data_IF_023675708288
#
_entry.id   IF_023675708288
#
_cell.length_a   1.000
_cell.length_b   1.000
_cell.length_c   1.000
_cell.angle_alpha   90.00
_cell.angle_beta   90.00
_cell.angle_gamma   90.00
#
_symmetry.space_group_name_H-M   'P 1'
#
loop_
_entity.id
_entity.type
_entity.pdbx_description
1 polymer ?
#
# COMPACT_ATOMS: atom_id res chain seq x y z
N UNK A 1 -43.12 3.80 -41.24
CA UNK A 1 -43.69 4.27 -39.64
C UNK A 1 -42.83 3.73 -38.86
N UNK A 2 -41.60 4.10 -37.87
CA UNK A 2 -40.75 3.61 -36.79
C UNK A 2 -41.82 4.39 -35.45
N UNK A 3 -41.17 2.74 -34.81
CA UNK A 3 -42.58 2.62 -33.29
C UNK A 3 -41.08 3.78 -32.46
N UNK A 4 -42.00 4.86 -32.35
CA UNK A 4 -41.41 5.49 -31.09
C UNK A 4 -41.52 5.01 -29.97
N UNK A 5 -39.89 4.07 -29.38
CA UNK A 5 -39.80 3.78 -28.18
C UNK A 5 -39.67 5.02 -27.48
N UNK A 6 -40.78 5.40 -27.02
CA UNK A 6 -40.66 6.20 -25.53
C UNK A 6 -39.85 6.03 -24.59
N UNK A 7 -38.98 5.91 -24.46
CA UNK A 7 -38.32 5.69 -23.20
C UNK A 7 -38.52 5.94 -22.09
N UNK A 8 -39.54 5.73 -21.13
CA UNK A 8 -39.68 6.46 -20.35
C UNK A 8 -38.56 6.24 -19.51
N UNK A 9 -37.80 7.77 -19.40
CA UNK A 9 -37.10 7.61 -18.41
C UNK A 9 -37.50 7.45 -16.59
N UNK A 10 -38.65 8.26 -16.69
CA UNK A 10 -39.45 8.61 -15.68
C UNK A 10 -39.41 7.28 -14.93
N UNK A 11 -39.26 6.21 -15.33
CA UNK A 11 -39.76 4.71 -15.02
C UNK A 11 -38.59 4.24 -14.00
N UNK A 12 -37.32 4.59 -14.63
CA UNK A 12 -36.01 4.46 -14.25
C UNK A 12 -35.60 5.64 -12.99
N UNK A 13 -36.42 6.68 -12.61
CA UNK A 13 -35.68 6.98 -11.57
C UNK A 13 -36.90 7.30 -10.28
N UNK A 14 -35.95 6.19 -9.21
CA UNK A 14 -36.16 6.31 -8.24
C UNK A 14 -37.35 5.36 -7.66
N UNK A 15 -37.04 4.08 -8.02
CA UNK A 15 -37.54 3.23 -6.78
C UNK A 15 -35.70 2.91 -6.30
N UNK A 16 -35.19 3.30 -5.50
CA UNK A 16 -33.93 2.51 -4.86
C UNK A 16 -34.46 1.84 -3.76
N UNK A 17 -34.56 0.39 -4.09
CA UNK A 17 -34.58 -0.61 -3.20
C UNK A 17 -33.94 -0.77 -2.20
N UNK A 18 -33.85 -1.34 -1.38
CA UNK A 18 -33.14 -1.40 0.11
C UNK A 18 -31.74 -2.17 -0.03
N UNK A 19 -30.24 -1.73 0.19
CA UNK A 19 -29.12 -2.66 -0.75
C UNK A 19 -28.94 -3.97 -0.07
N UNK A 20 -28.85 -4.72 -0.99
CA UNK A 20 -28.97 -6.06 -1.17
C UNK A 20 -28.11 -6.93 0.32
N UNK A 21 -28.86 -7.79 0.91
CA UNK A 21 -27.76 -8.37 2.18
C UNK A 21 -26.40 -9.21 1.74
N UNK A 22 -26.48 -9.34 0.53
CA UNK A 22 -24.46 -9.94 0.36
C UNK A 22 -23.83 -8.36 -0.33
N UNK A 23 -24.57 -7.29 -0.76
CA UNK A 23 -23.70 -6.07 -0.96
C UNK A 23 -23.68 -5.44 0.71
N UNK A 24 -24.38 -6.06 1.19
CA UNK A 24 -23.82 -5.44 2.86
C UNK A 24 -23.18 -6.30 3.68
N UNK A 25 -23.34 -7.58 3.57
CA UNK A 25 -21.74 -8.45 4.01
C UNK A 25 -20.58 -8.22 3.13
N UNK A 26 -20.38 -8.03 1.86
CA UNK A 26 -19.61 -8.00 1.32
C UNK A 26 -18.60 -6.32 1.58
N UNK A 27 -19.48 -5.33 1.95
CA UNK A 27 -19.11 -4.21 2.36
C UNK A 27 -18.41 -3.77 3.94
N UNK A 28 -19.01 -4.82 5.10
CA UNK A 28 -18.78 -4.96 6.11
C UNK A 28 -17.30 -6.01 6.57
N UNK A 29 -17.36 -7.07 5.41
CA UNK A 29 -16.00 -7.60 4.93
C UNK A 29 -14.91 -6.69 4.41
N UNK A 30 -15.21 -5.85 3.21
CA UNK A 30 -14.29 -5.38 3.46
C UNK A 30 -13.66 -4.19 4.22
N UNK A 31 -14.19 -3.56 4.88
CA UNK A 31 -14.00 -3.14 6.19
C UNK A 31 -13.09 -3.58 6.54
N UNK A 32 -13.66 -4.81 7.32
CA UNK A 32 -12.73 -5.57 8.46
C UNK A 32 -11.42 -5.88 7.84
N UNK A 33 -11.18 -6.16 6.27
CA UNK A 33 -10.30 -6.46 5.77
C UNK A 33 -9.09 -5.06 5.72
N UNK A 34 -9.77 -3.87 5.29
CA UNK A 34 -8.78 -2.90 5.40
C UNK A 34 -8.53 -2.56 6.84
N UNK A 35 -9.29 -2.47 8.01
CA UNK A 35 -8.81 -2.32 9.24
C UNK A 35 -7.63 -3.23 10.06
N UNK A 36 -7.55 -4.87 9.28
CA UNK A 36 -6.21 -5.52 9.40
C UNK A 36 -5.20 -4.64 8.76
N UNK A 37 -5.26 -4.29 7.23
CA UNK A 37 -4.23 -3.10 6.27
C UNK A 37 -4.11 -2.45 7.57
N UNK A 38 -4.68 -1.41 8.26
CA UNK A 38 -4.44 -0.30 8.81
C UNK A 38 -3.31 -0.85 10.00
N UNK A 39 -3.63 -1.95 10.74
CA UNK A 39 -3.12 -2.20 11.90
C UNK A 39 -1.60 -2.25 11.57
N UNK A 40 -1.60 -3.39 10.33
CA UNK A 40 -0.14 -3.79 9.71
C UNK A 40 0.52 -2.48 9.71
N UNK A 41 -0.10 -1.18 9.33
CA UNK A 41 0.34 -0.02 8.81
C UNK A 41 1.04 0.57 9.82
N UNK A 42 -0.04 0.50 11.15
CA UNK A 42 0.33 0.99 12.21
C UNK A 42 1.68 1.16 13.14
N UNK A 43 1.56 -0.57 13.19
CA UNK A 43 3.05 -1.69 13.70
C UNK A 43 3.76 -1.16 12.86
N UNK A 44 3.71 -1.21 11.80
CA UNK A 44 5.57 -0.59 10.82
C UNK A 44 5.87 0.82 11.09
N UNK A 45 4.95 1.75 11.91
CA UNK A 45 4.93 2.83 11.81
C UNK A 45 5.53 2.71 13.07
N UNK A 46 5.04 2.54 14.03
CA UNK A 46 5.46 2.39 15.21
C UNK A 46 7.08 1.80 15.53
N UNK A 47 7.25 1.01 14.80
CA UNK A 47 8.54 0.07 14.83
C UNK A 47 9.84 1.28 14.20
N UNK A 48 9.58 1.52 12.41
CA UNK A 48 10.43 2.62 12.15
C UNK A 48 10.27 3.88 12.10
N UNK A 49 9.53 4.86 12.36
CA UNK A 49 8.82 5.79 12.20
C UNK A 49 9.12 6.75 11.09
N UNK A 50 8.92 5.57 9.64
CA UNK A 50 9.17 6.16 8.56
C UNK A 50 8.04 7.02 7.95
N UNK A 51 7.92 7.97 7.67
CA UNK A 51 6.76 8.81 7.37
C UNK A 51 5.80 8.25 6.09
N UNK A 52 6.65 7.45 5.41
CA UNK A 52 5.93 6.51 4.31
C UNK A 52 5.04 5.49 4.81
N UNK A 53 4.97 5.29 5.80
CA UNK A 53 3.49 4.31 6.59
C UNK A 53 2.69 5.36 7.41
N UNK A 54 2.76 6.40 7.31
CA UNK A 54 1.47 7.48 7.74
C UNK A 54 0.77 7.38 6.67
N UNK A 55 1.26 7.55 4.91
CA UNK A 55 0.95 7.35 4.09
C UNK A 55 -0.18 6.31 3.68
N UNK A 56 0.37 5.07 4.17
CA UNK A 56 -0.49 4.13 4.04
C UNK A 56 -1.58 3.98 5.36
N UNK A 57 -1.38 4.34 6.11
CA UNK A 57 -2.09 4.98 7.19
C UNK A 57 -3.59 5.41 7.06
N UNK A 58 -3.09 6.77 6.16
CA UNK A 58 -4.26 7.27 5.71
C UNK A 58 -4.70 6.74 4.63
N UNK A 59 -3.90 5.55 3.43
CA UNK A 59 -4.75 5.52 2.90
C UNK A 59 -6.18 4.28 2.90
N UNK A 60 -5.64 3.39 4.52
CA UNK A 60 -6.60 2.87 4.92
C UNK A 60 -7.74 3.47 5.70
N UNK A 61 -7.45 4.48 7.10
CA UNK A 61 -8.68 5.11 7.05
C UNK A 61 -9.17 5.69 5.90
N UNK A 62 -9.23 6.05 4.63
CA UNK A 62 -9.75 6.81 3.67
C UNK A 62 -10.93 5.68 2.86
N UNK A 63 -9.92 4.51 2.62
CA UNK A 63 -10.87 3.13 2.67
C UNK A 63 -11.71 3.12 3.68
N UNK A 64 -11.38 2.78 4.56
CA UNK A 64 -12.36 2.50 5.41
C UNK A 64 -13.51 3.44 5.78
N UNK A 65 -13.85 4.31 5.46
CA UNK A 65 -14.52 5.72 5.75
C UNK A 65 -15.47 5.43 4.26
N UNK A 66 -14.28 5.52 3.37
CA UNK A 66 -15.31 5.06 1.67
C UNK A 66 -16.53 4.39 2.09
N UNK A 67 -16.04 3.03 2.58
CA UNK A 67 -17.13 1.83 2.34
C UNK A 67 -17.85 2.00 3.59
N UNK A 68 -17.89 2.95 4.21
CA UNK A 68 -19.39 3.17 5.34
C UNK A 68 -19.95 4.20 4.50
N UNK A 69 -19.63 5.16 3.74
CA UNK A 69 -20.61 6.34 3.51
C UNK A 69 -21.97 4.91 2.24
N UNK A 70 -21.62 4.11 1.99
CA UNK A 70 -22.39 3.71 1.10
C UNK A 70 -23.75 2.88 2.01
N UNK A 71 -23.41 2.35 2.95
CA UNK A 71 -24.00 1.73 4.10
C UNK A 71 -25.32 2.91 4.50
N UNK A 72 -24.45 4.24 5.04
CA UNK A 72 -25.34 4.96 5.47
C UNK A 72 -26.10 5.97 4.58
N UNK A 73 -25.68 5.86 3.14
CA UNK A 73 -26.85 6.18 1.97
C UNK A 73 -27.78 4.80 1.49
N UNK A 74 -27.72 3.82 2.43
CA UNK A 74 -29.03 3.22 2.52
C UNK A 74 -29.84 3.66 3.46
N UNK A 75 -29.10 4.17 4.50
CA UNK A 75 -29.95 4.01 5.94
C UNK A 75 -31.11 5.74 5.53
N UNK A 76 -31.07 6.23 4.72
CA UNK A 76 -31.31 7.65 4.55
C UNK A 76 -32.53 7.51 3.25
N UNK A 77 -33.92 7.94 3.56
CA UNK A 77 -34.73 7.99 2.71
C UNK A 77 -34.68 9.43 1.57
N UNK A 78 -33.52 10.46 1.93
CA UNK A 78 -33.73 11.76 1.35
C UNK A 78 -32.30 11.33 0.09
N UNK A 79 -33.22 11.24 -1.21
CA UNK A 79 -32.64 10.96 -2.51
C UNK A 79 -31.03 11.71 -2.36
N UNK A 80 -31.14 13.58 -2.23
CA UNK A 80 -30.09 14.09 -2.04
C UNK A 80 -29.08 13.88 -1.04
N UNK A 81 -29.53 13.68 0.29
CA UNK A 81 -28.69 13.03 0.89
C UNK A 81 -27.74 11.49 0.61
N UNK A 82 -28.69 10.74 -0.40
CA UNK A 82 -28.51 8.97 -0.92
C UNK A 82 -27.04 9.62 -1.71
N UNK A 83 -27.29 10.55 -3.09
CA UNK A 83 -26.43 11.21 -3.59
C UNK A 83 -25.09 11.77 -3.10
N UNK A 84 -25.23 12.76 -2.33
CA UNK A 84 -23.91 13.23 -1.29
C UNK A 84 -23.35 12.04 -0.67
N UNK A 85 -23.73 11.10 0.11
CA UNK A 85 -22.80 10.53 0.62
C UNK A 85 -22.41 9.08 -0.54
N UNK A 86 -23.04 8.93 -1.77
CA UNK A 86 -22.04 8.06 -2.69
C UNK A 86 -21.16 8.91 -3.16
N UNK A 87 -21.28 10.21 -3.48
CA UNK A 87 -19.98 11.33 -3.87
C UNK A 87 -19.05 10.98 -2.64
N UNK A 88 -19.34 11.05 -1.45
CA UNK A 88 -18.57 10.58 -0.27
C UNK A 88 -17.40 9.85 -0.40
N UNK A 89 -18.26 8.68 -0.60
CA UNK A 89 -17.58 6.94 -1.22
C UNK A 89 -16.41 6.90 -2.18
N UNK A 90 -16.79 7.77 -3.27
CA UNK A 90 -16.16 7.99 -4.41
C UNK A 90 -14.72 8.52 -4.28
N UNK A 91 -14.88 10.01 -3.38
CA UNK A 91 -14.17 10.71 -2.94
C UNK A 91 -13.19 10.40 -1.98
N UNK A 92 -13.70 9.88 -0.67
CA UNK A 92 -13.23 9.06 -0.14
C UNK A 92 -11.95 7.85 -0.43
N UNK A 93 -12.54 7.30 -1.73
CA UNK A 93 -11.80 5.96 -1.80
C UNK A 93 -10.52 6.47 -2.88
N UNK A 94 -10.97 7.52 -3.39
CA UNK A 94 -9.82 8.20 -4.55
C UNK A 94 -8.43 8.58 -3.82
N UNK A 95 -9.03 9.36 -2.26
CA UNK A 95 -7.80 9.90 -1.51
C UNK A 95 -7.47 8.59 -0.97
N UNK A 96 -8.08 7.76 -0.95
CA UNK A 96 -7.45 6.17 -0.63
C UNK A 96 -5.93 6.01 -1.46
N UNK A 97 -6.58 5.59 -2.79
CA UNK A 97 -5.67 5.45 -3.95
C UNK A 97 -4.73 6.31 -3.95
N UNK A 98 -4.86 7.46 -3.72
CA UNK A 98 -3.67 8.73 -3.81
C UNK A 98 -2.68 8.63 -2.79
N UNK A 99 -3.20 8.19 -1.30
CA UNK A 99 -2.36 8.09 -0.40
C UNK A 99 -1.23 6.56 -0.80
N UNK A 100 -2.16 5.67 -0.87
CA UNK A 100 -1.50 4.30 -1.39
C UNK A 100 -0.67 4.59 -2.35
N UNK A 101 -0.56 4.82 -3.32
CA UNK A 101 0.24 4.96 -4.99
C UNK A 101 1.57 6.09 -4.35
N UNK A 102 1.09 7.29 -3.25
CA UNK A 102 2.51 7.56 -2.89
C UNK A 102 3.30 7.09 -1.93
N UNK A 103 2.54 6.39 -0.92
CA UNK A 103 3.29 5.81 -0.04
C UNK A 103 3.91 4.22 -1.12
N UNK A 104 3.13 3.87 -1.65
CA UNK A 104 3.78 3.05 -2.60
C UNK A 104 5.41 3.19 -3.50
N UNK A 105 5.16 4.41 -4.10
CA UNK A 105 6.51 4.94 -4.63
C UNK A 105 7.40 5.78 -3.93
N UNK A 106 7.44 6.01 -2.74
CA UNK A 106 8.60 6.17 -1.92
C UNK A 106 9.57 4.98 -1.64
N UNK A 107 8.67 3.81 -2.10
CA UNK A 107 10.00 2.49 -1.56
C UNK A 107 10.74 2.69 -2.50
N UNK A 108 10.50 3.21 -3.93
CA UNK A 108 12.01 2.97 -4.89
C UNK A 108 12.48 4.37 -5.71
N UNK A 109 11.38 5.58 -5.28
CA UNK A 109 11.87 7.03 -5.87
C UNK A 109 11.83 7.94 -5.12
N UNK A 110 12.35 8.76 -5.17
CA UNK A 110 12.14 10.09 -4.35
C UNK A 110 10.76 10.88 -5.11
N UNK A 111 9.86 11.19 -4.38
CA UNK A 111 8.96 11.13 -4.93
C UNK A 111 8.23 12.83 -4.09
N UNK A 112 8.23 14.02 -5.45
CA UNK A 112 8.00 15.55 -5.11
C UNK A 112 6.80 15.86 -4.55
N UNK A 113 6.77 16.27 -2.89
CA UNK A 113 6.18 15.60 -2.08
C UNK A 113 4.94 17.03 -2.50
N UNK A 114 4.90 17.95 -2.99
CA UNK A 114 4.11 19.15 -3.65
C UNK A 114 3.40 18.93 -4.67
N UNK A 115 3.93 17.54 -5.82
CA UNK A 115 3.47 17.52 -6.83
C UNK A 115 1.92 16.35 -6.15
N UNK A 116 2.52 15.40 -5.03
CA UNK A 116 1.60 14.25 -4.21
C UNK A 116 0.67 14.87 -3.65
N UNK A 117 0.75 16.04 -2.87
CA UNK A 117 -0.02 16.95 -1.54
C UNK A 117 -0.82 17.50 -2.60
N UNK A 118 -0.86 18.27 -3.84
CA UNK A 118 -1.64 18.92 -4.84
C UNK A 118 -2.82 17.62 -5.37
N UNK A 119 -1.92 16.60 -5.89
CA UNK A 119 -3.03 15.26 -6.01
C UNK A 119 -3.84 14.77 -5.09
N UNK A 120 -3.44 14.68 -4.34
CA UNK A 120 -4.59 14.07 -2.99
C UNK A 120 -5.51 15.29 -2.59
N UNK A 121 -4.70 16.86 -2.51
CA UNK A 121 -6.07 18.08 -2.29
C UNK A 121 -6.57 17.79 -3.53
N UNK A 122 -6.61 17.59 -4.89
CA UNK A 122 -7.38 17.69 -6.16
C UNK A 122 -8.59 16.38 -6.05
N UNK A 123 -8.03 15.37 -5.14
CA UNK A 123 -8.78 14.23 -5.32
C UNK A 123 -9.86 14.30 -4.40
N UNK A 124 -9.91 14.87 -3.45
CA UNK A 124 -10.83 15.73 -2.44
C UNK A 124 -12.07 16.98 -3.07
N UNK A 125 -11.24 17.72 -3.87
CA UNK A 125 -11.71 18.96 -3.95
C UNK A 125 -12.38 19.18 -5.28
N UNK A 126 -11.99 18.11 -6.44
CA UNK A 126 -12.67 18.29 -7.90
C UNK A 126 -14.02 17.29 -7.95
N UNK A 127 -14.16 16.26 -7.00
CA UNK A 127 -15.21 15.36 -6.97
C UNK A 127 -16.44 15.88 -6.39
N UNK A 128 -15.85 17.14 -5.27
CA UNK A 128 -17.13 17.78 -4.73
C UNK A 128 -17.67 18.76 -5.53
N UNK A 129 -16.47 19.49 -5.80
CA UNK A 129 -16.59 20.90 -6.65
C UNK A 129 -17.74 20.33 -7.96
N UNK A 130 -17.40 18.86 -8.49
CA UNK A 130 -18.12 18.73 -9.89
C UNK A 130 -19.49 17.99 -9.53
N UNK A 131 -19.95 18.17 -8.10
CA UNK A 131 -20.61 17.49 -8.06
C UNK A 131 -21.87 18.64 -7.89
N UNK A 132 -21.72 19.70 -7.32
CA UNK A 132 -22.30 21.03 -7.63
C UNK A 132 -22.43 21.62 -8.94
N UNK A 133 -21.63 21.32 -9.76
CA UNK A 133 -21.97 22.04 -11.40
C UNK A 133 -22.75 21.23 -12.11
N UNK A 134 -21.89 19.82 -12.32
CA UNK A 134 -22.58 19.04 -13.53
C UNK A 134 -23.70 17.62 -12.73
N UNK A 135 -23.58 17.52 -11.78
CA UNK A 135 -24.40 16.63 -10.74
C UNK A 135 -23.61 15.26 -10.63
N UNK A 136 -24.66 14.69 -9.81
CA UNK A 136 -24.06 13.51 -9.29
C UNK A 136 -23.71 12.27 -10.79
N UNK A 137 -24.19 12.25 -11.45
CA UNK A 137 -24.08 11.13 -12.61
C UNK A 137 -22.66 11.28 -13.04
N UNK A 138 -22.17 12.52 -13.68
CA UNK A 138 -21.21 12.72 -14.26
C UNK A 138 -20.16 12.63 -13.25
N UNK A 139 -20.39 13.32 -11.95
CA UNK A 139 -19.47 13.55 -10.95
C UNK A 139 -18.88 11.92 -11.15
N UNK A 140 -19.87 10.76 -10.58
CA UNK A 140 -19.61 9.27 -10.61
C UNK A 140 -18.65 8.89 -11.71
N UNK A 141 -19.18 8.94 -12.97
CA UNK A 141 -17.87 8.66 -13.85
C UNK A 141 -16.86 9.23 -14.00
N UNK A 142 -16.47 10.76 -14.04
CA UNK A 142 -15.29 11.42 -13.67
C UNK A 142 -14.26 10.59 -12.85
N UNK A 143 -15.09 10.77 -11.68
CA UNK A 143 -13.76 10.02 -10.05
C UNK A 143 -13.82 8.42 -10.20
N UNK A 144 -14.72 7.66 -10.97
CA UNK A 144 -14.36 6.21 -11.42
C UNK A 144 -13.40 5.97 -12.46
N UNK A 145 -13.36 7.04 -13.65
CA UNK A 145 -12.37 7.28 -14.29
C UNK A 145 -11.01 7.46 -13.72
N UNK A 146 -10.50 8.47 -13.14
CA UNK A 146 -9.95 8.86 -12.33
C UNK A 146 -9.41 8.05 -11.65
N UNK A 147 -9.84 6.89 -10.75
CA UNK A 147 -9.43 5.42 -10.21
C UNK A 147 -8.99 4.91 -10.73
N UNK A 148 -9.30 4.33 -12.36
CA UNK A 148 -8.87 3.86 -13.35
C UNK A 148 -7.36 4.38 -14.06
N UNK A 149 -6.95 5.71 -13.96
CA UNK A 149 -5.86 6.52 -14.05
C UNK A 149 -4.94 6.18 -12.46
N UNK A 150 -5.55 6.73 -11.74
CA UNK A 150 -4.46 6.32 -10.39
C UNK A 150 -3.74 4.46 -10.54
N UNK A 151 -4.52 3.87 -10.75
CA UNK A 151 -4.70 2.36 -10.77
C UNK A 151 -3.43 2.01 -12.14
N UNK A 152 -3.77 2.56 -13.35
CA UNK A 152 -3.00 2.45 -14.68
C UNK A 152 -1.81 3.07 -14.24
N UNK A 153 -1.36 4.40 -13.29
CA UNK A 153 0.05 4.74 -12.97
C UNK A 153 0.76 4.10 -12.01
N UNK A 154 0.09 3.19 -11.25
CA UNK A 154 0.38 2.41 -9.98
C UNK A 154 1.42 0.92 -11.02
N UNK A 155 0.89 0.95 -11.71
CA UNK A 155 1.25 -0.45 -13.06
C UNK A 155 2.09 0.08 -13.53
N UNK A 156 2.16 1.72 -14.42
CA UNK A 156 3.02 1.89 -16.12
C UNK A 156 4.24 2.38 -15.33
N UNK A 157 4.39 3.34 -13.99
CA UNK A 157 6.03 3.64 -13.15
C UNK A 157 6.76 2.66 -12.96
N UNK A 158 6.20 1.41 -12.29
CA UNK A 158 7.06 0.51 -12.01
C UNK A 158 8.20 -0.07 -12.91
N UNK A 159 7.67 -0.68 -14.16
CA UNK A 159 8.44 -1.02 -14.98
C UNK A 159 9.10 -0.03 -15.87
N UNK A 160 8.88 1.07 -16.16
CA UNK A 160 9.32 2.50 -16.78
C UNK A 160 11.17 2.31 -15.67
N UNK A 161 10.52 2.38 -14.67
CA UNK A 161 11.77 2.19 -13.35
C UNK A 161 12.24 0.99 -13.20
N UNK A 162 12.53 0.32 -14.03
CA UNK A 162 12.13 -1.11 -13.29
C UNK A 162 13.97 -1.74 -12.90
N UNK A 163 14.77 -1.30 -12.97
CA UNK A 163 16.43 -1.17 -12.20
C UNK A 163 16.52 -0.88 -10.41
N UNK A 164 15.92 0.32 -10.40
CA UNK A 164 15.27 0.59 -9.47
C UNK A 164 14.22 0.11 -8.33
N UNK A 165 13.37 -0.82 -9.23
CA UNK A 165 11.95 -1.17 -9.23
C UNK A 165 11.99 -2.61 -8.45
N UNK A 166 12.81 -3.20 -9.26
CA UNK A 166 13.59 -5.07 -9.08
C UNK A 166 13.96 -4.70 -8.13
N UNK A 167 15.41 -3.83 -7.82
CA UNK A 167 16.37 -3.13 -6.57
C UNK A 167 15.43 -3.41 -5.48
N UNK A 168 14.95 -2.88 -5.03
CA UNK A 168 14.23 -2.72 -3.95
C UNK A 168 12.90 -3.56 -3.58
N UNK A 169 12.33 -4.37 -5.16
CA UNK A 169 11.28 -5.19 -5.04
C UNK A 169 10.91 -6.36 -4.05
N UNK A 170 12.56 -7.03 -5.07
CA UNK A 170 13.04 -8.41 -4.60
C UNK A 170 12.28 -9.04 -4.96
N UNK A 171 12.13 -10.26 -3.74
CA UNK A 171 11.38 -11.65 -4.03
C UNK A 171 10.18 -11.14 -3.82
N UNK A 172 9.42 -9.56 -3.52
CA UNK A 172 7.96 -9.18 -3.30
C UNK A 172 7.29 -8.99 -4.63
N UNK A 173 7.96 -8.62 -5.29
CA UNK A 173 7.71 -8.52 -7.07
C UNK A 173 6.34 -9.60 -8.05
N UNK A 174 6.31 -10.91 -6.93
CA UNK A 174 5.52 -11.90 -7.40
C UNK A 174 4.10 -11.64 -6.92
N UNK A 175 4.42 -10.93 -5.70
CA UNK A 175 2.95 -10.40 -4.84
C UNK A 175 2.10 -8.96 -5.56
N UNK A 176 3.54 -8.02 -6.14
CA UNK A 176 2.84 -7.09 -7.47
C UNK A 176 1.96 -7.26 -8.67
N UNK A 177 2.54 -8.91 -9.05
CA UNK A 177 2.05 -8.81 -10.03
C UNK A 177 0.73 -9.83 -10.16
N UNK A 178 0.88 -10.42 -9.08
CA UNK A 178 -0.37 -11.14 -8.44
C UNK A 178 -1.72 -9.59 -8.51
N UNK A 179 -1.52 -8.81 -7.65
CA UNK A 179 -2.24 -7.51 -7.79
C UNK A 179 -2.27 -7.17 -9.29
N UNK A 180 -1.27 -6.79 -9.92
CA UNK A 180 -1.61 -6.49 -11.09
C UNK A 180 -2.69 -7.29 -12.09
N UNK A 181 -2.65 -8.71 -11.41
CA UNK A 181 -3.24 -9.72 -12.22
C UNK A 181 -4.69 -9.75 -12.12
N UNK A 182 -5.06 -9.44 -10.79
CA UNK A 182 -5.95 -9.02 -9.99
C UNK A 182 -6.95 -8.02 -10.93
N UNK A 183 -6.39 -6.76 -11.07
CA UNK A 183 -6.83 -5.46 -11.92
C UNK A 183 -7.17 -5.72 -13.15
N UNK A 184 -6.57 -6.34 -14.00
CA UNK A 184 -6.60 -6.75 -15.32
C UNK A 184 -8.05 -7.46 -15.66
N UNK A 185 -8.04 -8.43 -14.39
CA UNK A 185 -9.30 -9.72 -14.32
C UNK A 185 -10.94 -8.64 -13.87
N UNK A 186 -10.35 -7.22 -13.30
CA UNK A 186 -11.47 -6.68 -12.54
C UNK A 186 -12.01 -6.03 -13.77
N UNK A 187 -11.03 -5.44 -14.34
CA UNK A 187 -11.69 -4.54 -15.92
C UNK A 187 -12.60 -5.20 -16.54
N UNK A 188 -12.95 -6.56 -17.40
CA UNK A 188 -14.22 -6.39 -17.40
C UNK A 188 -15.17 -6.94 -16.68
N UNK A 189 -14.77 -7.31 -15.67
CA UNK A 189 -16.06 -7.46 -14.51
C UNK A 189 -16.72 -5.84 -14.70
N UNK A 190 -16.03 -4.83 -14.34
CA UNK A 190 -16.24 -3.05 -14.22
C UNK A 190 -17.21 -3.17 -15.57
N UNK A 191 -16.34 -3.07 -16.56
CA UNK A 191 -17.08 -3.38 -17.83
C UNK A 191 -18.72 -3.46 -18.21
N UNK A 192 -18.48 -4.64 -17.52
CA UNK A 192 -20.00 -5.24 -18.07
C UNK A 192 -21.15 -4.64 -17.04
N UNK A 193 -20.29 -4.52 -16.01
CA UNK A 193 -21.21 -3.85 -14.77
C UNK A 193 -21.66 -2.42 -14.98
N UNK A 194 -20.93 -1.52 -15.52
CA UNK A 194 -21.01 -0.59 -16.72
C UNK A 194 -22.00 -0.79 -17.42
N UNK A 195 -21.94 -1.21 -18.47
CA UNK A 195 -23.01 -1.97 -19.72
C UNK A 195 -24.24 -1.88 -18.93
N UNK A 196 -24.40 -2.88 -18.07
CA UNK A 196 -25.71 -3.32 -17.29
C UNK A 196 -26.33 -2.15 -16.50
N UNK A 197 -26.29 -1.20 -16.31
CA UNK A 197 -26.50 0.27 -15.89
C UNK A 197 -26.13 0.51 -14.61
N UNK A 198 -25.42 -0.01 -13.74
CA UNK A 198 -24.52 0.02 -12.75
C UNK A 198 -23.64 1.00 -12.24
N UNK A 199 -23.45 2.20 -13.33
CA UNK A 199 -22.45 3.10 -13.36
C UNK A 199 -22.43 3.99 -12.49
N UNK A 200 -22.90 3.72 -10.78
CA UNK A 200 -22.63 4.18 -9.63
C UNK A 200 -21.97 2.90 -8.36
N UNK A 201 -22.08 1.85 -9.21
CA UNK A 201 -21.61 0.80 -8.01
C UNK A 201 -22.77 -0.44 -8.31
N UNK A 202 -22.58 -1.80 -7.85
CA UNK A 202 -23.83 -2.90 -7.68
C UNK A 202 -24.55 -2.56 -6.15
N UNK A 203 -24.89 -1.42 -5.56
CA UNK A 203 -25.13 -1.07 -4.57
C UNK A 203 -26.76 -1.54 -4.50
N UNK A 204 -27.58 -1.60 -5.56
CA UNK A 204 -29.07 -1.83 -5.65
C UNK A 204 -28.89 -3.13 -6.39
N UNK A 205 -27.95 -3.89 -6.43
CA UNK A 205 -27.85 -4.92 -7.91
C UNK A 205 -28.67 -6.29 -7.36
N UNK A 206 -29.53 -6.82 -7.88
CA UNK A 206 -30.56 -7.95 -7.65
C UNK A 206 -29.42 -9.25 -8.11
N UNK A 207 -28.46 -9.21 -9.00
CA UNK A 207 -27.99 -9.94 -10.00
C UNK A 207 -26.64 -10.38 -8.48
N UNK A 208 -26.96 -11.74 -8.17
CA UNK A 208 -25.87 -12.55 -6.70
C UNK A 208 -24.84 -12.44 -7.83
N UNK A 209 -24.44 -13.40 -9.11
CA UNK A 209 -23.12 -13.48 -9.67
C UNK A 209 -22.52 -12.19 -9.79
N UNK A 210 -23.30 -11.15 -10.39
CA UNK A 210 -22.55 -10.03 -10.56
C UNK A 210 -21.94 -9.08 -9.03
N UNK A 211 -22.61 -9.33 -8.09
CA UNK A 211 -22.02 -9.13 -6.63
C UNK A 211 -20.83 -9.87 -6.18
N UNK A 212 -21.13 -10.96 -6.51
CA UNK A 212 -20.08 -11.81 -6.54
C UNK A 212 -18.42 -11.29 -7.66
N UNK A 213 -18.51 -11.82 -8.50
CA UNK A 213 -17.57 -11.51 -9.50
C UNK A 213 -16.89 -9.85 -9.39
N UNK A 214 -17.96 -8.73 -8.95
CA UNK A 214 -17.32 -7.09 -8.45
C UNK A 214 -16.65 -7.60 -7.01
N UNK A 215 -17.31 -7.89 -5.88
CA UNK A 215 -16.84 -7.63 -4.78
C UNK A 215 -15.71 -8.83 -4.45
N UNK A 216 -15.45 -9.80 -5.25
CA UNK A 216 -14.59 -10.65 -4.58
C UNK A 216 -12.89 -10.40 -5.49
N UNK A 217 -12.82 -9.80 -6.60
CA UNK A 217 -11.49 -9.35 -6.65
C UNK A 217 -11.38 -8.18 -6.60
N UNK A 218 -12.22 -7.58 -5.50
CA UNK A 218 -12.30 -6.45 -4.74
C UNK A 218 -11.33 -5.88 -3.34
N UNK A 219 -11.85 -7.46 -2.99
CA UNK A 219 -11.63 -7.87 -1.29
C UNK A 219 -10.27 -8.40 -2.12
N UNK A 220 -10.08 -9.51 -2.76
CA UNK A 220 -8.79 -10.16 -2.44
C UNK A 220 -7.50 -9.23 -3.05
N UNK A 221 -8.18 -8.23 -3.64
CA UNK A 221 -6.99 -7.06 -3.84
C UNK A 221 -6.66 -6.36 -2.36
N UNK A 222 -7.82 -6.20 -1.74
CA UNK A 222 -7.02 -5.73 -0.18
C UNK A 222 -6.25 -6.85 0.49
N UNK A 223 -6.29 -8.18 0.35
CA UNK A 223 -5.59 -8.96 1.19
C UNK A 223 -4.42 -8.96 0.41
N UNK A 224 -4.12 -9.48 -0.56
CA UNK A 224 -2.77 -9.18 -1.41
C UNK A 224 -2.17 -7.85 -1.38
N UNK A 225 -2.48 -6.72 -1.23
CA UNK A 225 -2.14 -5.34 -0.86
C UNK A 225 -1.04 -5.34 0.76
N UNK A 226 -1.91 -6.11 1.59
CA UNK A 226 -1.77 -6.44 2.92
C UNK A 226 -0.39 -7.32 2.91
N UNK A 227 -0.32 -8.36 2.01
CA UNK A 227 0.72 -9.38 2.08
C UNK A 227 1.65 -8.56 1.23
N UNK A 228 1.80 -7.55 0.05
CA UNK A 228 2.84 -7.12 -0.36
C UNK A 228 3.21 -6.42 0.64
N UNK A 229 2.89 -5.20 1.15
CA UNK A 229 3.86 -4.25 2.14
C UNK A 229 4.06 -5.10 2.86
N UNK A 230 3.22 -6.40 3.76
CA UNK A 230 4.65 -7.26 4.80
C UNK A 230 5.64 -7.86 4.38
N UNK A 231 5.35 -7.77 2.86
CA UNK A 231 7.03 -8.86 2.32
C UNK A 231 7.41 -7.77 1.55
N UNK A 232 7.55 -6.60 1.64
CA UNK A 232 7.96 -5.77 0.93
C UNK A 232 8.89 -5.32 2.01
N UNK A 233 8.16 -4.85 3.17
CA UNK A 233 9.31 -4.04 4.24
C UNK A 233 10.34 -5.40 5.11
N UNK A 234 9.63 -6.69 4.68
CA UNK A 234 10.43 -7.50 5.29
C UNK A 234 12.11 -7.50 4.42
N UNK A 235 11.48 -7.87 3.40
CA UNK A 235 12.87 -7.54 2.14
C UNK A 235 13.75 -6.17 2.24
N UNK A 236 13.33 -5.37 2.86
CA UNK A 236 13.94 -4.27 2.88
C UNK A 236 14.74 -3.73 3.94
N UNK A 237 14.24 -4.54 5.54
CA UNK A 237 14.40 -4.84 6.72
C UNK A 237 16.37 -5.87 6.51
N UNK A 238 15.58 -6.87 5.84
CA UNK A 238 16.42 -8.37 5.59
C UNK A 238 17.74 -7.64 4.70
N UNK A 239 17.36 -6.68 3.75
CA UNK A 239 18.72 -6.18 3.18
C UNK A 239 19.63 -5.28 3.86
N UNK A 240 18.80 -4.09 4.64
CA UNK A 240 19.80 -3.62 5.81
C UNK A 240 20.31 -4.49 6.36
N UNK A 241 19.93 -5.36 6.98
CA UNK A 241 20.57 -6.11 8.24
C UNK A 241 21.94 -6.72 6.87
N UNK A 242 21.59 -7.31 5.97
CA UNK A 242 22.51 -8.09 5.34
C UNK A 242 23.80 -6.78 4.95
N UNK A 243 23.29 -5.75 4.56
CA UNK A 243 24.29 -4.52 4.44
C UNK A 243 24.86 -4.43 6.04
N UNK A 244 24.36 -3.72 7.06
CA UNK A 244 25.00 -3.24 8.27
C UNK A 244 25.98 -4.37 8.80
N UNK A 245 25.44 -5.62 8.47
CA UNK A 245 25.98 -7.05 9.03
C UNK A 245 27.63 -6.99 8.75
N UNK A 246 27.60 -6.45 6.39
CA UNK A 246 28.91 -7.16 6.35
C UNK A 246 29.40 -5.37 6.72
N UNK A 247 29.22 -4.26 6.49
CA UNK A 247 29.73 -3.40 6.95
C UNK A 247 30.35 -3.39 8.26
N UNK A 248 30.17 -3.46 9.49
CA UNK A 248 30.65 -3.65 10.78
C UNK A 248 31.22 -4.73 10.64
N UNK A 249 30.68 -5.95 10.31
CA UNK A 249 32.10 -7.29 10.52
C UNK A 249 33.04 -7.11 9.80
N UNK A 250 33.25 -6.49 8.40
CA UNK A 250 34.25 -5.39 8.02
C UNK A 250 35.25 -4.79 9.18
N UNK A 251 34.64 -3.60 9.17
CA UNK A 251 35.32 -2.71 9.88
C UNK A 251 35.80 -2.80 11.51
N UNK A 252 35.35 -4.27 11.98
CA UNK A 252 35.35 -4.91 13.30
C UNK A 252 36.93 -5.87 12.83
N UNK A 253 36.59 -6.39 11.69
CA UNK A 253 38.09 -7.07 11.38
C UNK A 253 39.26 -6.03 11.28
N UNK A 254 38.78 -5.16 10.91
CA UNK A 254 40.11 -4.30 10.33
C UNK A 254 41.22 -3.62 11.43
N UNK A 255 39.70 -2.94 12.37
CA UNK A 255 40.27 -2.58 14.17
C UNK A 255 40.88 -3.59 14.59
N UNK A 256 40.15 -4.74 14.76
CA UNK A 256 41.09 -6.12 15.56
C UNK A 256 42.36 -6.68 14.97
N UNK A 257 42.91 -5.99 13.33
CA UNK A 257 43.79 -6.56 12.41
C UNK A 257 45.23 -5.04 13.18
N UNK A 258 44.05 -4.31 13.38
CA UNK A 258 45.30 -3.23 13.80
C UNK A 258 45.77 -3.31 15.12
N UNK A 259 44.50 -3.45 16.20
CA UNK A 259 45.22 -3.76 17.44
C UNK A 259 46.29 -5.05 18.13
N UNK A 260 45.66 -6.27 16.91
CA UNK A 260 46.93 -7.40 16.63
C UNK A 260 48.60 -7.37 16.26
N UNK A 261 48.17 -6.28 15.35
CA UNK A 261 49.38 -5.60 15.22
C UNK A 261 50.26 -4.95 16.29
N UNK A 262 49.58 -3.66 16.24
CA UNK A 262 50.23 -3.06 17.67
C UNK A 262 50.85 -3.69 18.50
N UNK A 263 49.76 -4.91 19.55
CA UNK A 263 50.29 -5.57 20.36
C UNK A 263 51.23 -6.29 19.72
N UNK A 264 51.88 -6.89 18.59
CA UNK A 264 52.53 -7.80 18.37
C UNK A 264 53.93 -6.98 18.19
N UNK A 265 53.97 -5.47 17.54
CA UNK A 265 55.24 -4.48 17.84
C UNK A 265 55.45 -4.04 19.04
N UNK A 266 54.59 -4.10 19.97
CA UNK A 266 55.08 -3.73 21.95
C UNK A 266 55.32 -5.20 22.34
N UNK A 267 54.66 -6.14 22.22
CA UNK A 267 55.32 -7.57 22.54
C UNK A 267 57.36 -7.93 21.57
N UNK A 268 57.78 -7.17 20.75
CA UNK A 268 58.94 -7.14 20.46
C UNK A 268 59.63 -6.03 20.50
N UNK A 269 59.58 -5.45 21.72
CA UNK A 269 60.03 -4.35 22.17
C UNK A 269 61.03 -5.05 23.51
N UNK A 270 62.17 -4.73 23.89
CA UNK A 270 62.98 -5.79 24.68
C UNK A 270 62.93 -5.09 26.02
N UNK A 271 62.06 -4.61 26.52
CA UNK A 271 62.11 -4.00 27.96
C UNK A 271 61.13 -4.20 28.61
N UNK A 272 59.93 -5.36 28.57
CA UNK A 272 58.81 -5.21 28.74
C UNK A 272 58.56 -6.05 30.24
N UNK A 273 57.74 -5.79 31.02
CA UNK A 273 57.79 -6.18 31.93
C UNK A 273 56.68 -7.47 32.50
N UNK A 274 57.31 -8.17 33.52
CA UNK A 274 56.27 -8.96 33.72
C UNK A 274 54.60 -9.43 33.23
N UNK A 275 54.13 -8.21 33.54
CA UNK A 275 52.84 -7.61 33.85
C UNK A 275 52.13 -7.14 32.73
N UNK A 276 53.27 -6.44 31.50
CA UNK A 276 53.15 -6.15 30.41
C UNK A 276 52.85 -6.72 29.51
N UNK A 277 53.68 -8.14 29.72
CA UNK A 277 53.61 -9.37 28.52
C UNK A 277 51.93 -10.41 29.28
N UNK A 278 51.65 -10.12 30.32
CA UNK A 278 50.38 -10.90 30.76
C UNK A 278 49.20 -10.17 30.11
N UNK A 279 49.28 -8.54 29.68
CA UNK A 279 48.35 -8.03 29.74
C UNK A 279 48.28 -7.78 27.77
N UNK A 280 49.36 -7.95 27.04
CA UNK A 280 49.51 -8.55 25.56
C UNK A 280 49.06 -9.83 25.72
N UNK A 281 49.00 -10.63 26.05
CA UNK A 281 48.53 -12.04 26.24
C UNK A 281 47.16 -11.72 25.84
N UNK A 282 46.19 -11.47 27.44
CA UNK A 282 44.77 -10.98 27.30
C UNK A 282 44.28 -10.44 26.26
N UNK A 283 45.04 -9.18 25.36
CA UNK A 283 44.75 -8.55 23.99
C UNK A 283 44.89 -9.70 23.31
N UNK A 284 45.78 -10.72 23.14
CA UNK A 284 45.46 -11.48 21.68
C UNK A 284 44.40 -12.55 21.88
N UNK A 285 44.04 -13.19 23.35
CA UNK A 285 42.90 -14.09 23.40
C UNK A 285 41.68 -12.91 23.27
N UNK A 286 41.51 -11.97 23.66
CA UNK A 286 40.49 -11.44 22.90
C UNK A 286 40.43 -11.09 21.81
N UNK A 287 41.17 -10.51 21.25
CA UNK A 287 41.00 -10.64 19.54
C UNK A 287 40.90 -11.73 19.02
N UNK A 288 41.23 -12.92 19.34
CA UNK A 288 40.79 -14.21 18.59
C UNK A 288 39.34 -14.70 19.16
N UNK A 289 38.91 -14.33 20.62
CA UNK A 289 37.55 -14.50 21.03
C UNK A 289 36.52 -13.52 19.94
N UNK A 290 37.26 -12.25 19.48
CA UNK A 290 36.45 -11.20 19.16
C UNK A 290 36.52 -12.03 17.57
N UNK A 291 37.55 -12.30 17.34
CA UNK A 291 37.92 -13.04 15.82
C UNK A 291 36.34 -14.11 15.36
N UNK A 292 36.40 -14.80 16.46
CA UNK A 292 34.97 -15.63 16.35
C UNK A 292 34.24 -15.38 16.70
N UNK A 293 33.63 -14.74 17.04
CA UNK A 293 32.31 -13.80 17.38
C UNK A 293 31.89 -12.91 15.96
N UNK A 294 32.79 -12.42 15.32
CA UNK A 294 32.45 -11.62 13.86
C UNK A 294 32.33 -12.22 12.99
N UNK A 295 33.04 -14.06 12.77
CA UNK A 295 32.67 -14.91 11.72
C UNK A 295 31.57 -15.41 11.96
N UNK A 296 30.72 -15.73 13.45
CA UNK A 296 29.72 -16.22 13.64
C UNK A 296 28.47 -15.69 13.38
N UNK A 297 29.11 -14.02 13.58
CA UNK A 297 28.15 -12.79 13.03
C UNK A 297 27.67 -12.84 11.36
N UNK A 298 28.87 -13.02 10.48
CA UNK A 298 29.10 -12.98 9.48
C UNK A 298 28.08 -14.06 8.98
N UNK A 299 27.78 -14.97 9.95
CA UNK A 299 27.22 -16.59 9.45
C UNK A 299 25.61 -16.55 9.47
N UNK A 300 25.09 -15.72 10.50
CA UNK A 300 23.55 -15.46 10.45
C UNK A 300 22.72 -14.83 9.40
#
# INVERSE_FOLDING_TARGET
>A
MFPKASIDISYYLLRLEEMNDLVLLCLVMFIFIRVIGLAVSIEFFHDSRDSKFLLFIFSWLFWIVANIFPILADMTEVNGLKEFYLVLNVTFALGGFGFYTWGFFTYYMIVPLRLFTFLVILSFSLPLLLYIIIGFTLTMLFSVFLVYILLLIGYIVPPIKRKEFVKYMGKSIRWYYAIVFLFISYFPISAISFLSGYNYGLYNAEDTLLIVLYYVPSISSSVILIILLVHLEYTISSREKYVLKDKYSHNLGNIMQVIKSSSELINLSANLTSQEKSNLELINQKCKESAKLIKEIREL
#
